data_IF_460947639446
#
_entry.id   IF_460947639446
#
_cell.length_a   1.000
_cell.length_b   1.000
_cell.length_c   1.000
_cell.angle_alpha   90.00
_cell.angle_beta   90.00
_cell.angle_gamma   90.00
#
_symmetry.space_group_name_H-M   'P 1'
#
loop_
_entity.id
_entity.type
_entity.pdbx_description
1 polymer ?
#
# COMPACT_ATOMS: atom_id res chain seq x y z
N UNK A 1 9.10 -20.49 7.49
CA UNK A 1 9.66 -19.59 8.27
C UNK A 1 9.03 -18.32 8.32
N UNK A 2 8.89 -17.67 9.16
CA UNK A 2 8.33 -16.18 8.49
C UNK A 2 9.12 -15.31 8.98
N UNK A 3 9.99 -14.86 8.03
CA UNK A 3 11.32 -14.40 7.86
C UNK A 3 11.09 -12.75 8.38
N UNK A 4 12.31 -12.30 8.77
CA UNK A 4 11.27 -10.41 9.78
C UNK A 4 11.84 -9.60 8.77
N UNK A 5 10.82 -8.75 8.98
CA UNK A 5 10.79 -7.79 7.95
C UNK A 5 10.54 -6.17 8.90
N UNK A 6 11.35 -5.38 8.56
CA UNK A 6 11.49 -3.92 9.27
C UNK A 6 10.83 -2.88 8.80
N UNK A 7 9.35 -3.05 8.14
CA UNK A 7 8.66 -1.87 7.71
C UNK A 7 9.12 -0.58 7.36
N UNK A 8 9.51 -0.23 9.02
CA UNK A 8 9.55 1.09 9.29
C UNK A 8 11.41 1.94 9.29
N UNK A 9 12.10 0.88 10.13
CA UNK A 9 13.13 1.34 9.30
C UNK A 9 14.03 1.35 8.05
N UNK A 10 13.31 0.83 7.05
CA UNK A 10 13.36 0.25 6.10
C UNK A 10 13.14 1.75 4.74
N UNK A 11 11.99 2.89 5.56
CA UNK A 11 11.55 3.98 4.87
C UNK A 11 12.70 4.88 4.74
N UNK A 12 13.53 5.03 5.85
CA UNK A 12 14.68 5.56 5.89
C UNK A 12 15.79 5.00 5.11
N UNK A 13 16.17 3.61 6.13
CA UNK A 13 17.35 3.24 5.11
C UNK A 13 17.40 2.60 3.98
N UNK A 14 16.52 2.64 3.53
CA UNK A 14 16.63 2.27 1.74
C UNK A 14 16.52 3.17 1.02
N UNK A 15 16.00 4.91 1.77
CA UNK A 15 16.21 5.78 0.73
C UNK A 15 14.94 6.07 -0.33
N UNK A 16 14.26 5.44 0.18
CA UNK A 16 12.65 5.32 -0.56
C UNK A 16 12.68 7.03 -0.83
N UNK A 17 12.58 7.96 0.08
CA UNK A 17 12.32 9.64 -0.64
C UNK A 17 12.84 9.87 -1.40
N UNK A 18 14.65 9.62 -1.59
CA UNK A 18 15.14 9.92 -2.42
C UNK A 18 15.43 9.34 -4.16
N UNK A 19 14.55 8.76 -4.37
CA UNK A 19 13.91 7.56 -5.17
C UNK A 19 13.36 8.54 -5.89
N UNK A 20 13.06 8.67 -7.69
CA UNK A 20 12.60 8.91 -8.23
C UNK A 20 11.13 8.45 -8.67
N UNK A 21 10.38 9.44 -8.37
CA UNK A 21 8.45 8.83 -7.95
C UNK A 21 7.72 8.11 -9.64
N UNK A 22 8.42 8.69 -10.50
CA UNK A 22 7.71 8.24 -11.49
C UNK A 22 8.06 6.85 -12.22
N UNK A 23 9.38 6.21 -11.71
CA UNK A 23 10.33 4.90 -11.96
C UNK A 23 9.93 4.33 -11.11
N UNK A 24 9.50 4.80 -9.72
CA UNK A 24 8.87 3.92 -8.76
C UNK A 24 7.27 3.57 -8.72
N UNK A 25 6.63 4.41 -9.12
CA UNK A 25 4.89 3.84 -9.48
C UNK A 25 5.16 3.38 -10.72
N UNK A 26 6.09 3.08 -11.55
CA UNK A 26 6.44 2.27 -13.05
C UNK A 26 6.43 0.55 -12.42
N UNK A 27 7.79 0.59 -11.76
CA UNK A 27 8.10 -0.45 -10.69
C UNK A 27 6.96 -1.24 -10.10
N UNK A 28 5.88 -0.35 -9.26
CA UNK A 28 4.92 -0.48 -8.20
C UNK A 28 3.99 -1.32 -9.33
N UNK A 29 3.28 -0.47 -10.24
CA UNK A 29 2.30 -0.86 -11.41
C UNK A 29 2.89 -2.40 -12.12
N UNK A 30 3.68 -2.32 -12.47
CA UNK A 30 4.32 -3.64 -13.27
C UNK A 30 4.53 -4.79 -12.64
N UNK A 31 4.71 -4.49 -11.23
CA UNK A 31 4.72 -5.82 -10.29
C UNK A 31 3.21 -6.02 -9.66
N UNK A 32 2.54 -4.76 -9.31
CA UNK A 32 0.75 -4.79 -9.32
C UNK A 32 0.18 -5.91 -10.48
N UNK A 33 0.86 -5.54 -11.82
CA UNK A 33 0.13 -6.66 -13.18
C UNK A 33 0.45 -7.84 -12.94
N UNK A 34 1.60 -8.23 -12.52
CA UNK A 34 2.46 -9.49 -12.35
C UNK A 34 1.71 -10.15 -11.23
N UNK A 35 1.76 -9.53 -10.49
CA UNK A 35 0.65 -10.15 -9.10
C UNK A 35 -0.82 -10.66 -9.44
N UNK A 36 -1.54 -9.72 -10.03
CA UNK A 36 -2.82 -9.81 -10.99
C UNK A 36 -2.98 -10.90 -12.05
N UNK A 37 -1.75 -11.05 -12.77
CA UNK A 37 -1.88 -12.13 -13.86
C UNK A 37 -1.28 -13.60 -13.20
N UNK A 38 -0.67 -13.44 -12.10
CA UNK A 38 -0.21 -14.90 -10.97
C UNK A 38 -1.86 -15.43 -10.83
N UNK A 39 -2.12 -14.48 -10.00
CA UNK A 39 -3.74 -14.63 -9.04
C UNK A 39 -4.72 -15.33 -10.25
N UNK A 40 -4.68 -14.73 -11.50
CA UNK A 40 -5.64 -15.10 -12.64
C UNK A 40 -5.45 -16.45 -12.82
N UNK A 41 -4.21 -16.99 -13.09
CA UNK A 41 -4.12 -18.39 -13.53
C UNK A 41 -3.73 -19.22 -12.65
N UNK A 42 -4.38 -19.07 -11.28
CA UNK A 42 -4.37 -20.25 -10.59
C UNK A 42 -6.07 -20.81 -10.50
N UNK A 43 -5.49 -22.46 -10.46
CA UNK A 43 -7.08 -23.23 -11.01
C UNK A 43 -7.29 -23.42 -9.69
N UNK A 44 -8.46 -23.27 -9.11
CA UNK A 44 -8.91 -24.29 -7.75
C UNK A 44 -8.34 -24.11 -6.54
N UNK A 45 -7.56 -22.62 -6.28
CA UNK A 45 -6.66 -22.53 -4.69
C UNK A 45 -7.68 -22.48 -3.66
N UNK A 46 -6.87 -22.86 -3.05
CA UNK A 46 -7.32 -23.42 -1.33
C UNK A 46 -7.21 -22.30 -0.44
N UNK A 47 -8.10 -21.23 -0.62
CA UNK A 47 -8.07 -20.05 0.26
C UNK A 47 -7.82 -20.08 1.99
N UNK A 48 -7.86 -21.60 2.04
CA UNK A 48 -8.12 -21.82 3.59
C UNK A 48 -6.47 -22.08 4.11
N UNK A 49 -6.02 -22.37 2.92
CA UNK A 49 -4.33 -22.47 3.36
C UNK A 49 -3.93 -21.75 4.13
N UNK A 50 -3.00 -21.86 5.26
CA UNK A 50 -2.81 -21.12 6.01
C UNK A 50 -1.76 -21.38 6.60
N UNK A 51 -0.25 -20.47 7.50
CA UNK A 51 1.31 -20.72 7.78
C UNK A 51 0.45 -20.10 9.55
N UNK A 52 1.27 -20.76 10.32
CA UNK A 52 1.07 -20.17 11.82
C UNK A 52 2.29 -18.95 11.64
N UNK A 53 1.94 -17.92 12.15
CA UNK A 53 2.70 -16.40 12.22
C UNK A 53 2.94 -16.25 14.05
N UNK A 54 3.63 -15.62 14.70
CA UNK A 54 3.69 -15.15 15.95
C UNK A 54 2.60 -14.09 16.23
N UNK A 55 2.20 -13.82 15.01
CA UNK A 55 0.27 -13.18 15.31
C UNK A 55 -1.21 -13.89 15.20
N UNK A 56 -0.62 -15.23 15.17
CA UNK A 56 -2.13 -16.25 14.22
C UNK A 56 -1.73 -16.82 13.14
N UNK A 57 -2.85 -17.40 13.18
CA UNK A 57 -2.76 -17.88 11.70
C UNK A 57 -3.39 -16.90 10.70
N UNK A 58 -2.82 -16.90 9.66
CA UNK A 58 -2.70 -16.11 8.39
C UNK A 58 -3.19 -17.04 7.20
N UNK A 59 -4.28 -17.46 6.42
CA UNK A 59 -4.50 -17.83 5.57
C UNK A 59 -4.43 -16.66 4.04
N UNK A 60 -4.64 -18.13 3.10
CA UNK A 60 -4.07 -17.34 1.96
C UNK A 60 -4.97 -16.15 1.76
N UNK A 61 -6.25 -16.69 2.02
CA UNK A 61 -7.70 -15.77 1.76
C UNK A 61 -7.22 -14.32 2.36
N UNK A 62 -6.78 -14.23 3.72
CA UNK A 62 -6.39 -12.93 4.67
C UNK A 62 -5.34 -12.04 4.16
N UNK A 63 -4.28 -13.43 3.22
CA UNK A 63 -3.45 -11.97 2.47
C UNK A 63 -3.58 -11.23 1.69
N UNK A 64 -5.06 -11.85 0.78
CA UNK A 64 -5.20 -11.33 -0.16
C UNK A 64 -5.90 -10.11 0.18
N UNK A 65 -6.61 -10.51 1.31
CA UNK A 65 -7.84 -9.20 1.67
C UNK A 65 -7.24 -8.06 2.07
N UNK A 66 -5.74 -8.53 2.83
CA UNK A 66 -4.74 -7.60 3.50
C UNK A 66 -4.34 -6.42 2.24
N UNK A 67 -3.79 -7.47 1.07
CA UNK A 67 -3.07 -6.46 -0.17
C UNK A 67 -4.42 -5.35 -0.20
N UNK A 68 -5.71 -6.17 -0.77
CA UNK A 68 -6.22 -5.19 -0.98
C UNK A 68 -7.10 -4.14 -0.31
N UNK A 69 -7.22 -4.22 0.87
CA UNK A 69 -6.67 -3.38 1.81
C UNK A 69 -5.74 -2.24 2.12
N UNK A 70 -5.16 -3.15 2.15
CA UNK A 70 -3.30 -1.80 2.64
C UNK A 70 -3.22 -0.97 1.11
N UNK A 71 -4.08 -1.17 -0.20
CA UNK A 71 -3.77 -0.26 -0.97
C UNK A 71 -4.66 0.82 -0.87
N UNK A 72 -5.88 0.71 -0.17
CA UNK A 72 -6.67 1.29 0.32
C UNK A 72 -6.69 2.84 1.24
N UNK A 73 -5.41 2.05 2.36
CA UNK A 73 -4.87 2.73 3.20
C UNK A 73 -3.85 3.45 2.85
N UNK A 74 -3.19 3.02 2.46
CA UNK A 74 -2.14 4.01 1.55
C UNK A 74 -2.69 5.42 0.28
N UNK A 75 -3.52 5.05 -0.33
CA UNK A 75 -4.35 5.39 -1.30
C UNK A 75 -4.75 6.68 -0.23
N UNK A 76 -5.49 6.08 0.83
CA UNK A 76 -5.71 7.45 1.81
C UNK A 76 -4.98 8.55 2.36
N UNK A 77 -4.23 7.88 2.67
CA UNK A 77 -2.65 8.66 3.24
C UNK A 77 -2.23 9.73 2.18
N UNK A 78 -1.68 9.17 1.38
CA UNK A 78 -1.78 9.91 0.00
C UNK A 78 -2.64 11.00 -0.83
N UNK A 79 -3.96 10.69 -0.13
CA UNK A 79 -5.12 12.11 -0.58
C UNK A 79 -4.81 12.91 0.56
N UNK A 80 -5.09 12.55 2.03
CA UNK A 80 -5.19 13.57 3.23
C UNK A 80 -3.58 14.36 3.05
N UNK A 81 -2.30 13.90 2.45
CA UNK A 81 -0.83 14.43 2.22
C UNK A 81 -1.30 15.63 0.91
N UNK A 82 -2.06 14.98 -0.07
CA UNK A 82 -1.99 16.23 -0.84
C UNK A 82 -3.27 16.84 -0.81
N UNK A 83 -4.38 17.11 -0.03
CA UNK A 83 -5.12 17.93 0.83
C UNK A 83 -4.41 18.71 1.97
N UNK A 84 -3.51 18.35 2.23
CA UNK A 84 -2.86 19.48 3.45
C UNK A 84 -1.65 20.21 2.42
N UNK A 85 -1.44 19.66 1.37
CA UNK A 85 -0.48 20.48 0.75
C UNK A 85 -0.81 21.48 -0.15
N UNK A 86 -2.08 21.05 -0.34
CA UNK A 86 -3.29 22.07 -1.55
C UNK A 86 -3.45 23.41 -0.27
N UNK A 87 -3.60 22.90 0.87
CA UNK A 87 -4.09 24.28 1.62
C UNK A 87 -2.96 25.05 2.17
N UNK A 88 -1.65 24.62 2.31
CA UNK A 88 -0.92 25.37 2.19
C UNK A 88 -0.51 26.03 0.93
N UNK A 89 -0.59 25.38 0.00
CA UNK A 89 -0.32 26.21 -1.71
C UNK A 89 -1.17 27.15 -1.71
N UNK A 90 -2.34 27.34 -1.20
CA UNK A 90 -3.51 28.55 -1.35
C UNK A 90 -3.41 29.12 -0.47
N UNK A 91 -2.68 29.62 0.37
CA UNK A 91 -2.51 30.63 1.32
C UNK A 91 -2.52 31.87 0.56
N UNK A 92 -3.40 33.04 1.35
CA UNK A 92 -4.00 33.02 2.37
C UNK A 92 -5.33 32.43 2.41
N UNK A 93 -5.96 31.88 1.14
CA UNK A 93 -7.25 31.71 0.81
C UNK A 93 -7.80 30.24 1.79
N UNK A 94 -8.78 30.20 2.12
CA UNK A 94 -9.69 28.76 2.60
C UNK A 94 -10.54 27.97 1.96
N UNK A 95 -10.21 27.19 1.96
CA UNK A 95 -10.80 26.04 1.22
C UNK A 95 -12.59 25.38 2.15
N UNK A 96 -13.19 25.99 2.85
CA UNK A 96 -13.87 25.49 3.91
C UNK A 96 -15.37 24.92 3.02
N UNK A 97 -15.37 25.89 1.86
CA UNK A 97 -16.84 25.41 1.13
C UNK A 97 -16.82 24.00 0.31
N UNK A 98 -15.55 23.58 0.36
CA UNK A 98 -14.78 22.05 -0.02
C UNK A 98 -15.66 21.00 0.87
N UNK A 99 -16.46 21.27 2.19
CA UNK A 99 -16.30 20.71 3.50
C UNK A 99 -15.06 20.23 4.32
N UNK A 100 -15.41 19.72 5.71
CA UNK A 100 -14.44 19.03 6.52
C UNK A 100 -13.57 17.80 5.73
N UNK A 101 -12.19 17.61 6.08
CA UNK A 101 -11.75 16.36 5.71
C UNK A 101 -11.22 15.52 7.09
#
# INVERSE_FOLDING_TARGET
>A
EWHPIDPQAWVTGRGYNQREPAASLADFLSERSRSLDWLRSLTNPDWNQGRQAPWGLLRAGDMLASWAAHDLLHTRQLVELHWAYGLLQNTPFDARYAGDW
#
